data_IF_083904209977
#
_entry.id   IF_083904209977
#
_cell.length_a   1.000
_cell.length_b   1.000
_cell.length_c   1.000
_cell.angle_alpha   90.00
_cell.angle_beta   90.00
_cell.angle_gamma   90.00
#
_symmetry.space_group_name_H-M   'P 1'
#
loop_
_entity.id
_entity.type
_entity.pdbx_description
1 polymer ?
#
# COMPACT_ATOMS: atom_id res chain seq x y z
N UNK A 1 24.53 14.57 -91.19
CA UNK A 1 25.29 14.00 -90.81
C UNK A 1 24.73 13.46 -88.84
N UNK A 2 23.81 12.46 -89.70
CA UNK A 2 24.44 10.98 -89.97
C UNK A 2 25.26 10.33 -88.26
N UNK A 3 24.53 9.83 -88.01
CA UNK A 3 24.61 8.96 -86.51
C UNK A 3 23.58 7.82 -85.98
N UNK A 4 23.23 6.94 -87.13
CA UNK A 4 22.34 5.79 -86.32
C UNK A 4 23.19 4.75 -85.50
N UNK A 5 22.21 3.99 -84.86
CA UNK A 5 22.34 2.89 -84.34
C UNK A 5 21.59 2.33 -83.34
N UNK A 6 20.38 1.69 -84.04
CA UNK A 6 19.80 0.78 -83.13
C UNK A 6 19.27 0.55 -81.37
N UNK A 7 18.11 0.81 -81.14
CA UNK A 7 17.57 -0.45 -80.50
C UNK A 7 17.89 -1.76 -79.69
N UNK A 8 17.14 -2.12 -78.26
CA UNK A 8 16.44 -2.76 -77.75
C UNK A 8 16.78 -2.62 -76.41
N UNK A 9 15.85 -2.87 -75.41
CA UNK A 9 14.75 -4.23 -74.95
C UNK A 9 13.76 -3.06 -73.89
N UNK A 10 13.03 -3.65 -74.56
CA UNK A 10 11.45 -3.34 -73.65
C UNK A 10 11.77 -4.19 -71.74
N UNK A 11 11.97 -3.12 -70.73
CA UNK A 11 11.39 -3.80 -69.26
C UNK A 11 10.34 -2.82 -68.35
N UNK A 12 8.93 -3.53 -68.27
CA UNK A 12 8.16 -2.53 -67.77
C UNK A 12 8.76 -2.15 -66.19
N UNK A 13 8.19 -1.21 -65.88
CA UNK A 13 8.28 0.07 -64.21
C UNK A 13 7.40 -0.52 -63.44
N UNK A 14 7.11 -1.65 -62.56
CA UNK A 14 6.21 -1.90 -62.06
C UNK A 14 6.60 -0.82 -60.52
N UNK A 15 6.00 0.43 -60.66
CA UNK A 15 5.98 1.37 -59.78
C UNK A 15 4.64 1.06 -58.25
N UNK A 16 5.55 0.09 -57.36
CA UNK A 16 4.57 -0.47 -56.22
C UNK A 16 4.34 0.62 -55.77
N UNK A 17 2.71 1.52 -55.49
CA UNK A 17 2.22 2.53 -54.57
C UNK A 17 2.13 1.71 -53.06
N UNK A 18 3.30 1.74 -52.39
CA UNK A 18 3.17 1.53 -51.24
C UNK A 18 2.08 2.27 -50.23
N UNK A 19 1.11 1.73 -50.06
CA UNK A 19 0.15 2.18 -49.16
C UNK A 19 0.67 2.43 -47.95
N UNK A 20 1.42 3.38 -47.19
CA UNK A 20 1.46 3.58 -45.91
C UNK A 20 0.21 4.07 -45.30
N UNK A 21 -0.59 2.85 -44.71
CA UNK A 21 -1.73 3.10 -43.73
C UNK A 21 -1.12 3.64 -43.07
N UNK A 22 -1.66 5.22 -41.90
CA UNK A 22 -1.64 6.02 -41.43
C UNK A 22 -1.96 4.89 -39.83
N UNK A 23 -0.66 4.29 -39.29
CA UNK A 23 -0.77 3.49 -37.96
C UNK A 23 -1.34 4.55 -36.85
N UNK A 24 -2.93 4.55 -37.38
CA UNK A 24 -4.08 5.00 -35.70
C UNK A 24 -3.54 4.48 -34.77
N UNK A 25 -2.66 4.94 -33.59
CA UNK A 25 -2.34 4.14 -32.32
C UNK A 25 -3.92 4.57 -31.97
N UNK A 26 -3.89 3.08 -31.66
CA UNK A 26 -4.79 2.89 -30.12
C UNK A 26 -5.42 3.91 -29.47
N UNK A 27 -6.47 3.88 -29.74
CA UNK A 27 -6.60 4.96 -28.26
C UNK A 27 -6.76 4.52 -27.15
N UNK A 28 -5.73 4.89 -26.15
CA UNK A 28 -5.22 4.40 -24.88
C UNK A 28 -6.35 4.06 -24.25
N UNK A 29 -6.37 2.94 -23.59
CA UNK A 29 -7.48 2.35 -22.94
C UNK A 29 -7.57 3.21 -21.56
N UNK A 30 -8.68 4.22 -21.59
CA UNK A 30 -8.62 4.83 -19.82
C UNK A 30 -8.07 3.58 -18.73
N UNK A 31 -8.50 2.46 -19.03
CA UNK A 31 -8.16 1.63 -17.89
C UNK A 31 -6.90 0.92 -17.77
N UNK A 32 -6.10 1.47 -18.70
CA UNK A 32 -4.37 0.61 -18.25
C UNK A 32 -3.67 2.08 -17.83
N UNK A 33 -3.59 3.14 -17.46
CA UNK A 33 -3.14 4.00 -16.59
C UNK A 33 -4.24 4.03 -15.31
N UNK A 34 -4.91 3.46 -14.89
CA UNK A 34 -5.34 3.29 -13.59
C UNK A 34 -3.92 3.68 -12.14
N UNK A 35 -3.73 3.79 -11.17
CA UNK A 35 -2.70 3.75 -10.43
C UNK A 35 -2.66 2.55 -9.54
N UNK A 36 -1.47 2.14 -9.69
CA UNK A 36 -0.99 1.46 -9.05
C UNK A 36 -0.85 1.58 -7.50
N UNK A 37 -1.29 0.82 -6.29
CA UNK A 37 -1.49 1.45 -5.15
C UNK A 37 -0.71 0.74 -4.06
N UNK A 38 0.47 1.08 -3.31
CA UNK A 38 1.19 0.47 -1.95
C UNK A 38 1.15 1.29 -0.70
N UNK A 39 0.39 0.15 -0.11
CA UNK A 39 0.02 0.40 1.50
C UNK A 39 1.33 0.22 1.91
N UNK A 40 2.07 1.11 1.95
CA UNK A 40 3.43 1.64 2.92
C UNK A 40 3.13 1.71 4.59
N UNK A 41 1.85 2.67 4.77
CA UNK A 41 1.86 3.13 6.38
C UNK A 41 1.01 1.97 7.02
N UNK A 42 0.02 1.33 6.46
CA UNK A 42 -0.82 0.52 7.83
C UNK A 42 -0.09 -1.39 7.28
N UNK A 43 0.19 -0.99 5.91
CA UNK A 43 0.71 -3.04 5.34
C UNK A 43 2.36 -2.72 5.84
N UNK A 44 2.99 -2.20 4.78
CA UNK A 44 4.63 -2.72 5.03
C UNK A 44 5.23 -2.01 6.22
N UNK A 45 4.63 -0.76 6.83
CA UNK A 45 5.57 -0.69 8.21
C UNK A 45 4.21 -0.75 9.06
N UNK A 46 3.34 -1.48 9.57
CA UNK A 46 2.25 -1.36 10.21
C UNK A 46 2.21 -0.33 11.19
N UNK A 47 2.19 0.80 10.83
CA UNK A 47 1.16 1.83 11.81
C UNK A 47 2.51 2.06 12.31
N UNK A 48 3.79 1.99 12.47
CA UNK A 48 4.80 1.86 13.31
C UNK A 48 5.57 2.31 13.25
N UNK A 49 6.40 4.13 13.48
CA UNK A 49 7.40 4.76 12.94
C UNK A 49 8.71 4.35 14.00
N UNK A 50 9.72 5.15 13.95
CA UNK A 50 10.61 5.46 14.91
C UNK A 50 9.97 5.75 16.54
N UNK A 51 11.33 4.96 17.44
CA UNK A 51 10.75 5.38 18.59
C UNK A 51 12.14 5.85 19.30
N UNK A 52 12.19 7.16 20.11
CA UNK A 52 13.30 7.65 20.73
C UNK A 52 14.43 6.90 21.41
N UNK A 53 14.07 5.77 21.54
CA UNK A 53 14.67 4.26 22.20
C UNK A 53 15.93 3.56 21.11
N UNK A 54 15.29 3.43 20.01
CA UNK A 54 15.45 2.90 19.23
C UNK A 54 17.21 3.00 18.82
N UNK A 55 18.07 2.66 18.90
CA UNK A 55 19.42 3.09 18.29
C UNK A 55 19.62 3.96 17.25
N UNK A 56 18.90 3.94 16.26
CA UNK A 56 19.51 4.16 14.95
C UNK A 56 20.53 3.29 14.09
N UNK A 57 20.85 4.08 12.95
CA UNK A 57 21.58 3.04 12.16
C UNK A 57 21.22 1.86 11.44
N UNK A 58 21.88 1.25 11.71
CA UNK A 58 22.36 -0.03 11.08
C UNK A 58 22.21 -1.06 12.20
N UNK A 59 21.63 -1.68 12.85
CA UNK A 59 21.70 -3.05 13.80
C UNK A 59 22.07 -4.35 12.74
N UNK A 60 22.28 -4.99 12.84
CA UNK A 60 22.18 -6.79 12.41
C UNK A 60 22.44 -7.61 13.15
N UNK A 61 21.64 -8.78 13.46
CA UNK A 61 21.57 -10.02 13.97
C UNK A 61 21.97 -11.05 12.97
N UNK A 62 21.76 -12.46 13.15
CA UNK A 62 22.17 -13.39 12.71
C UNK A 62 20.84 -14.49 12.91
N UNK A 63 19.96 -15.35 12.62
CA UNK A 63 19.64 -16.09 12.95
C UNK A 63 20.29 -16.87 13.35
N UNK A 64 20.35 -18.07 14.91
CA UNK A 64 21.49 -19.20 15.37
C UNK A 64 21.15 -20.40 14.51
N UNK A 65 19.23 -20.41 14.24
CA UNK A 65 19.07 -21.91 13.93
C UNK A 65 17.58 -21.53 12.83
N UNK A 66 17.41 -22.10 11.89
CA UNK A 66 16.12 -21.70 10.63
C UNK A 66 14.94 -21.71 11.71
N UNK A 67 13.86 -20.70 11.01
CA UNK A 67 12.90 -20.66 11.32
C UNK A 67 11.93 -21.18 10.30
N UNK A 68 11.22 -21.96 10.06
CA UNK A 68 10.02 -22.00 9.25
C UNK A 68 9.06 -20.95 9.01
N UNK A 69 8.09 -21.26 7.91
CA UNK A 69 7.49 -20.41 7.12
C UNK A 69 6.38 -20.68 8.31
N UNK A 70 5.80 -19.69 8.83
CA UNK A 70 4.61 -19.96 10.31
C UNK A 70 5.64 -19.45 11.13
N UNK A 71 6.86 -20.10 11.61
CA UNK A 71 7.03 -19.31 13.15
C UNK A 71 6.76 -17.89 13.52
N UNK A 72 6.97 -17.56 14.71
CA UNK A 72 6.91 -16.30 15.32
C UNK A 72 8.07 -16.23 15.68
N UNK A 73 8.85 -17.28 16.15
CA UNK A 73 9.98 -16.97 16.84
C UNK A 73 11.61 -17.35 16.86
N UNK A 74 12.40 -15.90 16.80
CA UNK A 74 13.62 -15.86 15.84
C UNK A 74 14.92 -16.29 17.09
N UNK A 75 15.56 -17.00 17.37
CA UNK A 75 16.86 -17.34 17.88
C UNK A 75 17.76 -16.31 16.87
N UNK A 76 18.24 -15.16 17.89
CA UNK A 76 19.05 -13.98 17.01
C UNK A 76 20.35 -14.41 17.73
N UNK A 77 21.80 -14.19 17.42
CA UNK A 77 23.09 -14.16 17.79
C UNK A 77 22.98 -13.10 18.58
N UNK A 78 22.58 -11.99 18.70
CA UNK A 78 22.12 -10.66 19.86
C UNK A 78 20.70 -10.22 19.23
N UNK A 79 19.95 -9.71 20.85
CA UNK A 79 19.03 -8.96 20.61
C UNK A 79 19.73 -7.21 21.61
N UNK A 80 20.89 -7.61 21.54
CA UNK A 80 21.29 -5.63 21.53
C UNK A 80 21.24 -4.55 20.60
N UNK A 81 20.27 -3.76 20.71
CA UNK A 81 19.53 -3.05 19.78
C UNK A 81 18.34 -3.20 19.58
N UNK A 82 17.63 -4.38 19.51
CA UNK A 82 16.01 -4.87 19.53
C UNK A 82 15.19 -4.70 20.42
N UNK A 83 14.30 -4.48 20.59
CA UNK A 83 13.24 -3.68 21.53
C UNK A 83 11.53 -4.18 21.01
N UNK A 84 10.65 -4.29 22.36
CA UNK A 84 9.58 -4.67 21.71
C UNK A 84 8.72 -3.13 21.22
N UNK A 85 8.16 -3.57 20.33
CA UNK A 85 7.24 -2.40 19.52
C UNK A 85 7.98 -1.36 18.52
N UNK A 86 9.32 -2.01 17.88
CA UNK A 86 10.44 -1.77 17.16
C UNK A 86 9.91 -2.39 15.76
N UNK A 87 9.58 -1.67 14.43
CA UNK A 87 9.38 -2.26 12.85
C UNK A 87 10.87 -3.05 13.17
N UNK A 88 11.25 -4.46 12.35
CA UNK A 88 12.35 -4.57 11.84
C UNK A 88 12.08 -5.30 10.52
N UNK A 89 13.59 -5.52 10.08
CA UNK A 89 13.37 -6.65 8.37
C UNK A 89 13.95 -7.58 8.96
N UNK A 90 13.39 -9.22 8.37
CA UNK A 90 14.45 -10.34 8.23
C UNK A 90 14.33 -10.24 6.41
N UNK A 91 15.93 -11.26 6.50
CA UNK A 91 15.75 -11.85 5.02
C UNK A 91 15.15 -13.21 5.10
N UNK A 92 14.67 -13.43 4.43
CA UNK A 92 13.94 -15.07 4.20
C UNK A 92 14.55 -15.59 3.03
N UNK A 93 14.36 -16.76 2.73
CA UNK A 93 15.22 -18.06 1.97
C UNK A 93 15.16 -18.05 0.42
N UNK A 94 14.15 -16.29 -0.03
CA UNK A 94 14.03 -16.26 -1.42
C UNK A 94 14.67 -14.90 -1.57
N UNK A 95 15.41 -13.97 -0.64
CA UNK A 95 16.90 -13.76 -0.35
C UNK A 95 15.79 -12.33 -0.33
N UNK A 96 14.68 -12.39 -0.21
CA UNK A 96 13.51 -10.81 0.02
C UNK A 96 13.31 -10.26 1.40
N UNK A 97 13.48 -9.27 1.53
CA UNK A 97 13.46 -8.55 2.83
C UNK A 97 11.51 -8.65 3.60
N UNK A 98 11.37 -9.01 4.91
CA UNK A 98 9.74 -9.13 5.14
C UNK A 98 9.97 -7.99 6.20
N UNK A 99 8.51 -7.38 6.66
CA UNK A 99 8.81 -5.90 7.61
C UNK A 99 7.77 -7.08 8.84
N UNK A 100 8.46 -6.84 9.96
CA UNK A 100 7.48 -7.60 11.27
C UNK A 100 8.13 -6.48 12.44
N UNK A 101 7.73 -6.44 13.53
CA UNK A 101 7.27 -5.92 14.57
C UNK A 101 7.36 -6.71 15.69
N UNK A 102 8.65 -6.16 16.43
CA UNK A 102 9.34 -7.28 17.38
C UNK A 102 7.92 -6.89 18.91
N UNK A 103 7.78 -7.91 19.37
CA UNK A 103 6.89 -7.95 19.97
C UNK A 103 7.74 -8.67 21.44
N UNK A 104 8.49 -9.23 21.50
CA UNK A 104 9.21 -9.53 22.38
C UNK A 104 10.62 -9.82 22.08
N UNK A 105 11.78 -8.89 23.16
CA UNK A 105 13.11 -9.51 22.82
C UNK A 105 13.99 -9.42 24.07
N UNK A 106 14.50 -11.01 24.41
CA UNK A 106 14.91 -11.76 25.23
C UNK A 106 15.69 -13.07 25.21
N UNK A 107 16.53 -13.59 26.17
CA UNK A 107 16.72 -14.82 25.93
C UNK A 107 17.29 -15.42 24.80
N UNK A 108 17.97 -14.45 24.22
CA UNK A 108 18.83 -14.00 22.71
C UNK A 108 17.50 -14.54 21.55
N UNK A 109 16.66 -14.18 21.76
CA UNK A 109 15.49 -14.69 20.69
C UNK A 109 14.80 -13.27 20.84
N UNK A 110 14.01 -12.71 19.65
CA UNK A 110 12.99 -12.48 18.94
C UNK A 110 11.62 -12.63 18.55
N UNK A 111 10.17 -12.36 19.28
CA UNK A 111 9.23 -12.95 19.37
C UNK A 111 8.88 -11.64 18.19
N UNK A 112 7.92 -11.92 17.05
CA UNK A 112 7.70 -11.04 15.88
C UNK A 112 5.91 -10.98 15.78
N UNK A 113 5.47 -10.05 15.61
CA UNK A 113 4.29 -10.16 15.61
C UNK A 113 2.94 -10.30 14.55
N UNK A 114 3.62 -11.61 13.94
CA UNK A 114 2.94 -12.10 12.32
C UNK A 114 3.70 -13.55 12.08
N UNK A 115 3.33 -14.69 12.19
CA UNK A 115 3.89 -15.74 11.31
C UNK A 115 5.15 -15.42 9.92
N UNK A 116 5.84 -16.07 10.12
CA UNK A 116 7.40 -15.61 8.52
C UNK A 116 5.84 -16.31 7.34
N UNK A 117 6.16 -15.19 6.36
CA UNK A 117 5.52 -15.85 5.32
C UNK A 117 6.46 -16.72 4.47
N UNK A 118 7.87 -16.61 4.82
CA UNK A 118 9.03 -17.69 4.12
C UNK A 118 10.08 -17.73 4.86
N UNK A 119 10.14 -18.79 5.41
CA UNK A 119 11.49 -19.37 6.00
C UNK A 119 12.60 -18.60 6.41
N UNK A 120 13.35 -18.62 7.43
CA UNK A 120 15.09 -17.95 7.48
C UNK A 120 15.65 -19.15 7.35
N UNK A 121 16.62 -18.98 7.10
CA UNK A 121 17.69 -20.10 6.69
C UNK A 121 18.77 -19.82 8.34
N UNK A 122 18.87 -20.56 9.04
CA UNK A 122 20.52 -20.42 9.59
C UNK A 122 21.93 -19.26 9.14
N UNK A 123 22.13 -18.56 10.11
CA UNK A 123 22.77 -17.49 9.50
C UNK A 123 22.00 -15.87 8.57
N UNK A 124 20.95 -16.44 8.47
CA UNK A 124 20.10 -15.32 7.78
C UNK A 124 19.87 -14.13 8.32
N UNK A 125 19.65 -13.01 7.69
CA UNK A 125 19.91 -11.69 8.47
C UNK A 125 18.98 -11.07 8.97
N UNK A 126 19.04 -10.20 10.83
CA UNK A 126 17.72 -9.54 10.91
C UNK A 126 18.31 -8.00 11.04
N UNK A 127 17.23 -7.00 11.14
CA UNK A 127 17.73 -5.57 11.01
C UNK A 127 17.02 -4.84 11.56
N UNK A 128 17.22 -3.63 12.28
CA UNK A 128 16.60 -3.13 12.71
C UNK A 128 16.00 -2.25 11.55
N UNK A 129 14.42 -1.63 11.43
CA UNK A 129 14.32 -0.81 10.15
C UNK A 129 14.65 0.75 10.26
N UNK A 130 14.64 1.18 11.14
CA UNK A 130 14.70 3.03 11.12
C UNK A 130 16.75 3.29 11.31
N UNK A 131 16.87 4.08 10.42
CA UNK A 131 18.33 4.97 10.53
C UNK A 131 18.24 6.10 11.63
N UNK A 132 17.14 6.88 11.60
CA UNK A 132 16.81 7.64 12.52
C UNK A 132 15.08 7.92 12.42
N UNK A 133 14.43 9.20 12.92
CA UNK A 133 12.96 9.78 13.04
C UNK A 133 12.58 9.39 12.08
N UNK A 134 12.98 9.66 10.82
CA UNK A 134 12.33 10.12 9.07
C UNK A 134 12.38 9.16 8.37
N UNK A 135 13.86 8.32 8.55
CA UNK A 135 13.97 7.51 7.25
C UNK A 135 14.65 6.14 8.11
N UNK A 136 14.21 5.33 6.88
CA UNK A 136 14.24 3.47 6.87
C UNK A 136 16.37 3.52 6.56
N UNK A 137 16.66 2.62 7.03
CA UNK A 137 18.12 2.49 6.76
C UNK A 137 18.03 1.76 5.76
N UNK A 138 19.53 1.26 4.80
CA UNK A 138 18.91 0.61 3.66
C UNK A 138 18.38 -0.50 3.41
N UNK A 139 18.36 -1.45 4.60
CA UNK A 139 17.35 -3.14 4.83
C UNK A 139 16.41 -2.43 5.08
N UNK A 140 15.86 -1.55 5.62
CA UNK A 140 14.41 -0.74 5.82
C UNK A 140 13.91 -0.76 4.17
N UNK A 141 14.55 0.13 3.82
CA UNK A 141 14.30 0.82 2.42
C UNK A 141 14.09 -0.91 1.67
N UNK A 142 15.25 -1.51 1.72
CA UNK A 142 14.99 -2.61 0.47
C UNK A 142 13.56 -3.57 0.57
N UNK A 143 13.39 -3.45 2.22
CA UNK A 143 12.29 -4.29 2.60
C UNK A 143 11.08 -3.39 2.31
N UNK A 144 11.24 -2.34 2.40
CA UNK A 144 9.88 -1.42 1.11
C UNK A 144 9.54 -1.82 -0.39
N UNK A 145 10.81 -2.01 -0.80
CA UNK A 145 10.69 -2.20 -1.91
C UNK A 145 10.46 -3.59 -2.36
N UNK A 146 11.18 -4.57 -1.75
CA UNK A 146 10.86 -5.99 -1.76
C UNK A 146 9.22 -6.36 -1.57
N UNK A 147 8.71 -5.26 -0.38
CA UNK A 147 7.32 -6.01 -0.22
C UNK A 147 6.30 -5.26 -0.72
N UNK A 148 6.72 -3.65 -1.63
CA UNK A 148 6.05 -2.85 -2.63
C UNK A 148 5.89 -3.92 -3.58
N UNK A 149 6.68 -4.77 -4.30
CA UNK A 149 6.73 -4.96 -5.66
C UNK A 149 6.07 -6.68 -5.22
N UNK A 150 5.58 -7.79 -4.01
CA UNK A 150 5.18 -8.42 -3.35
C UNK A 150 3.50 -7.93 -3.89
N UNK A 151 3.33 -6.72 -2.77
CA UNK A 151 1.94 -5.98 -2.74
C UNK A 151 1.63 -6.40 -4.48
N UNK A 152 2.63 -5.40 -5.45
CA UNK A 152 2.05 -4.91 -6.93
C UNK A 152 1.35 -6.36 -7.63
N UNK A 153 2.35 -7.22 -7.22
CA UNK A 153 2.54 -8.75 -7.91
C UNK A 153 0.63 -9.39 -7.71
N UNK A 154 0.69 -8.97 -6.59
CA UNK A 154 -0.36 -9.72 -5.96
C UNK A 154 -2.28 -9.18 -5.80
N UNK A 155 -2.20 -7.32 -5.69
CA UNK A 155 -3.40 -6.22 -5.73
C UNK A 155 -3.48 -6.66 -6.96
N UNK A 156 -4.84 -6.49 -7.46
CA UNK A 156 -5.62 -5.92 -8.56
C UNK A 156 -5.30 -4.55 -8.74
N UNK A 157 -5.20 -4.07 -10.07
CA UNK A 157 -5.77 -2.50 -10.09
C UNK A 157 -6.75 -1.99 -9.48
N UNK A 158 -6.79 -0.97 -8.60
CA UNK A 158 -8.42 -0.41 -7.83
C UNK A 158 -8.73 0.52 -8.43
N UNK A 159 -9.92 0.74 -7.90
CA UNK A 159 -10.53 2.25 -7.34
C UNK A 159 -11.91 1.94 -6.54
N UNK A 160 -11.58 3.07 -5.95
CA UNK A 160 -12.16 3.12 -4.61
C UNK A 160 -13.72 3.09 -5.13
N UNK A 161 -14.93 2.21 -4.02
CA UNK A 161 -16.14 2.77 -4.51
C UNK A 161 -16.72 3.01 -2.76
N UNK A 162 -16.22 2.82 -2.04
CA UNK A 162 -16.51 3.79 -0.66
C UNK A 162 -15.61 3.54 0.46
N UNK A 163 -15.52 4.82 0.87
CA UNK A 163 -14.27 4.36 2.22
C UNK A 163 -15.10 4.78 3.56
N UNK A 164 -15.08 3.96 4.78
CA UNK A 164 -15.74 4.60 5.89
C UNK A 164 -14.34 4.39 6.64
N UNK A 165 -13.82 6.06 7.80
CA UNK A 165 -12.98 6.14 7.99
C UNK A 165 -13.01 5.30 9.84
N UNK A 166 -12.11 4.99 10.80
CA UNK A 166 -12.35 4.61 11.47
C UNK A 166 -13.60 4.49 12.65
N UNK A 167 -13.84 5.02 13.66
CA UNK A 167 -15.43 5.13 14.41
C UNK A 167 -16.79 5.14 13.22
N UNK A 168 -16.50 6.38 12.71
CA UNK A 168 -17.17 6.58 11.58
C UNK A 168 -18.47 5.04 11.32
N UNK A 169 -17.11 4.43 10.60
CA UNK A 169 -18.06 3.39 9.95
C UNK A 169 -18.68 2.23 10.86
N UNK A 170 -18.02 2.07 12.06
CA UNK A 170 -18.54 0.77 12.88
C UNK A 170 -19.55 1.16 13.90
N UNK A 171 -20.55 0.06 13.99
CA UNK A 171 -21.62 0.16 15.04
C UNK A 171 -20.98 -1.38 15.58
N UNK A 172 -21.75 -1.67 17.25
CA UNK A 172 -20.93 -2.82 18.26
C UNK A 172 -22.30 -3.34 17.89
N UNK A 173 -22.10 -4.77 17.93
CA UNK A 173 -22.65 -5.81 17.95
C UNK A 173 -23.18 -7.16 18.97
N UNK A 174 -23.42 -7.64 19.08
CA UNK A 174 -23.78 -9.01 20.10
C UNK A 174 -23.28 -8.51 21.52
N UNK A 175 -23.80 -7.50 21.57
CA UNK A 175 -23.43 -6.97 23.32
C UNK A 175 -21.51 -5.94 23.43
N UNK A 176 -20.61 -6.11 22.46
CA UNK A 176 -19.79 -5.26 22.62
C UNK A 176 -20.10 -3.65 22.56
N UNK A 177 -19.04 -3.25 23.43
CA UNK A 177 -19.00 -1.73 23.83
C UNK A 177 -17.82 -1.26 23.14
N UNK A 178 -17.95 0.07 22.49
CA UNK A 178 -16.62 0.69 21.78
C UNK A 178 -16.50 2.19 23.12
N UNK A 179 -15.29 2.14 23.16
CA UNK A 179 -15.12 3.64 23.74
C UNK A 179 -13.23 4.23 22.60
N UNK A 180 -13.48 5.56 23.01
CA UNK A 180 -12.68 5.91 22.70
C UNK A 180 -10.75 5.47 22.90
N UNK A 181 -10.14 5.14 21.61
CA UNK A 181 -9.41 4.46 21.79
C UNK A 181 -8.52 5.38 22.93
N UNK A 182 -7.06 4.27 23.66
CA UNK A 182 -6.31 5.26 24.18
C UNK A 182 -5.14 6.23 23.11
N UNK A 183 -5.04 7.71 23.07
CA UNK A 183 -4.21 8.12 22.36
C UNK A 183 -2.93 8.20 22.03
N UNK A 184 -2.51 6.80 22.88
CA UNK A 184 -0.95 7.13 22.98
C UNK A 184 -0.13 5.61 22.01
N UNK A 185 0.39 6.52 20.99
CA UNK A 185 1.55 5.06 20.28
C UNK A 185 0.70 4.63 19.00
N UNK A 186 1.82 4.06 18.59
CA UNK A 186 1.34 3.22 17.23
C UNK A 186 0.37 2.17 17.71
N UNK A 187 -0.17 1.44 18.26
CA UNK A 187 -1.66 0.26 18.63
C UNK A 187 -2.89 1.24 17.89
N UNK A 188 -2.96 2.57 18.37
CA UNK A 188 -4.36 2.81 17.98
C UNK A 188 -4.28 3.04 16.50
N UNK A 189 -5.53 2.95 15.80
CA UNK A 189 -5.73 2.71 14.01
C UNK A 189 -6.32 4.33 13.62
N UNK A 190 -6.38 5.10 14.61
CA UNK A 190 -7.30 6.64 14.49
C UNK A 190 -6.36 7.78 13.86
N UNK A 191 -6.72 8.72 12.82
CA UNK A 191 -5.77 9.64 12.54
C UNK A 191 -6.22 10.79 13.61
N UNK A 192 -6.67 12.35 13.26
CA UNK A 192 -6.87 13.75 13.49
C UNK A 192 -8.47 13.32 14.11
N UNK A 193 -8.66 14.44 14.85
CA UNK A 193 -10.29 14.13 14.91
C UNK A 193 -11.22 14.48 13.26
N UNK A 194 -10.89 15.15 12.75
CA UNK A 194 -11.60 14.83 11.43
C UNK A 194 -11.95 13.84 11.00
N UNK A 195 -10.41 13.02 11.49
CA UNK A 195 -10.24 11.25 10.51
C UNK A 195 -11.13 9.94 11.32
N UNK A 196 -11.78 10.70 12.13
CA UNK A 196 -12.58 9.30 13.06
C UNK A 196 -11.82 9.44 14.40
N UNK A 197 -12.26 9.55 15.39
CA UNK A 197 -11.26 8.85 16.65
C UNK A 197 -11.50 7.89 16.43
N UNK A 198 -10.11 7.47 16.67
CA UNK A 198 -10.08 5.90 17.20
C UNK A 198 -10.59 5.41 18.14
N UNK A 199 -11.25 3.67 17.76
CA UNK A 199 -11.95 3.00 18.97
C UNK A 199 -11.37 1.93 19.27
N UNK A 200 -11.69 1.42 20.80
CA UNK A 200 -11.23 0.35 21.34
C UNK A 200 -12.87 -0.70 21.47
N UNK A 201 -12.83 -1.95 21.21
CA UNK A 201 -13.91 -2.59 21.08
C UNK A 201 -13.91 -3.56 22.33
N UNK A 202 -14.43 -3.23 23.35
CA UNK A 202 -14.83 -4.50 24.37
C UNK A 202 -15.61 -5.38 24.25
N UNK A 203 -15.27 -6.52 24.65
CA UNK A 203 -15.91 -7.58 23.90
C UNK A 203 -15.70 -8.87 25.37
N UNK A 204 -17.01 -9.90 25.63
CA UNK A 204 -16.59 -11.28 26.15
C UNK A 204 -17.48 -12.06 25.53
N UNK A 205 -18.23 -12.19 24.88
CA UNK A 205 -19.15 -13.16 24.09
C UNK A 205 -18.17 -13.87 22.93
N UNK A 206 -18.34 -14.73 22.49
CA UNK A 206 -17.99 -15.35 20.94
C UNK A 206 -18.86 -14.55 20.11
N UNK A 207 -18.52 -14.23 18.89
CA UNK A 207 -19.44 -13.11 17.94
C UNK A 207 -19.36 -11.99 18.36
N UNK A 208 -18.95 -11.55 19.37
CA UNK A 208 -19.00 -9.77 19.45
C UNK A 208 -17.85 -9.12 19.07
N UNK A 209 -18.41 -7.82 18.92
CA UNK A 209 -17.47 -6.65 18.10
C UNK A 209 -18.26 -6.23 17.65
N UNK A 210 -17.66 -5.95 16.10
CA UNK A 210 -18.31 -4.65 15.23
C UNK A 210 -18.89 -5.21 13.92
N UNK A 211 -19.61 -4.67 13.50
CA UNK A 211 -20.16 -4.73 12.04
C UNK A 211 -19.90 -2.84 11.06
N UNK A 212 -19.78 -2.96 9.95
CA UNK A 212 -20.12 -1.42 9.12
C UNK A 212 -21.41 -1.09 8.46
N UNK A 213 -21.04 -0.24 8.64
CA UNK A 213 -22.62 0.18 7.62
C UNK A 213 -22.57 -0.32 6.19
N UNK A 214 -23.47 -0.98 5.80
CA UNK A 214 -23.72 -1.81 4.87
C UNK A 214 -23.91 -0.40 3.39
N UNK A 215 -22.62 -1.00 2.46
CA UNK A 215 -22.55 0.15 1.54
C UNK A 215 -23.59 -0.59 0.21
N UNK A 216 -23.67 0.16 -0.71
CA UNK A 216 -24.23 -0.13 -2.17
C UNK A 216 -22.89 -0.34 -3.20
N UNK A 217 -22.40 -1.17 -3.62
CA UNK A 217 -21.51 -1.78 -4.53
C UNK A 217 -22.15 -1.92 -5.88
N UNK A 218 -21.72 -0.61 -7.03
CA UNK A 218 -22.26 -0.93 -8.36
C UNK A 218 -21.60 -2.34 -9.07
N UNK A 219 -20.81 -2.61 -8.20
CA UNK A 219 -19.11 -3.74 -9.69
C UNK A 219 -19.57 -4.99 -8.43
N UNK A 220 -18.81 -6.30 -9.01
CA UNK A 220 -19.15 -7.60 -8.75
C UNK A 220 -17.60 -7.51 -8.42
N UNK A 221 -16.72 -7.50 -8.75
CA UNK A 221 -15.17 -7.84 -8.72
C UNK A 221 -14.77 -6.75 -7.58
N UNK A 222 -15.01 -7.21 -6.11
CA UNK A 222 -14.56 -6.37 -4.84
C UNK A 222 -13.42 -6.82 -4.00
N UNK A 223 -12.63 -5.63 -3.90
CA UNK A 223 -11.35 -5.79 -2.17
C UNK A 223 -12.29 -5.12 -1.01
N UNK A 224 -12.16 -5.56 -0.37
CA UNK A 224 -12.53 -4.90 0.96
C UNK A 224 -11.15 -4.70 1.31
N UNK A 225 -10.13 -3.59 1.80
CA UNK A 225 -9.26 -3.52 2.77
C UNK A 225 -9.52 -3.25 4.17
N UNK A 226 -9.18 -3.99 5.17
CA UNK A 226 -9.56 -3.38 6.60
C UNK A 226 -8.64 -3.02 7.37
N UNK A 227 -8.12 -1.95 7.80
CA UNK A 227 -7.05 -1.39 8.87
C UNK A 227 -7.53 -1.92 10.45
N UNK A 228 -6.90 -2.77 11.29
CA UNK A 228 -7.41 -3.25 12.33
C UNK A 228 -6.27 -3.47 13.20
N UNK A 229 -5.96 -3.30 14.62
CA UNK A 229 -5.32 -3.91 15.08
C UNK A 229 -6.07 -4.83 16.02
N UNK A 230 -5.63 -6.39 16.53
CA UNK A 230 -6.19 -7.48 16.99
C UNK A 230 -6.64 -6.68 18.24
N UNK A 231 -5.56 -6.16 18.91
CA UNK A 231 -5.54 -6.23 20.31
C UNK A 231 -5.03 -7.45 21.03
N UNK A 232 -5.55 -7.95 22.50
CA UNK A 232 -5.64 -8.77 23.48
C UNK A 232 -6.56 -9.44 23.45
N UNK A 233 -6.99 -10.69 23.98
CA UNK A 233 -7.44 -11.36 24.60
C UNK A 233 -6.99 -12.09 26.01
N UNK A 234 -7.68 -12.17 26.96
CA UNK A 234 -7.15 -12.70 28.26
C UNK A 234 -6.83 -14.40 28.02
N UNK A 235 -5.87 -14.01 29.02
CA UNK A 235 -4.83 -15.53 28.66
C UNK A 235 -4.54 -15.60 27.38
N UNK A 236 -3.90 -14.79 26.51
CA UNK A 236 -3.36 -14.40 25.23
C UNK A 236 -2.16 -13.48 25.28
N UNK A 237 -1.44 -13.74 24.34
CA UNK A 237 -0.51 -12.80 23.90
C UNK A 237 -1.69 -12.06 22.86
N UNK A 238 -2.11 -11.96 21.88
CA UNK A 238 -2.46 -11.92 20.70
C UNK A 238 -4.43 -12.18 20.57
N UNK A 239 -5.46 -11.33 20.46
CA UNK A 239 -6.45 -12.08 20.12
C UNK A 239 -6.64 -12.07 18.44
N UNK A 240 -7.73 -12.94 18.48
CA UNK A 240 -7.95 -13.57 17.04
C UNK A 240 -9.15 -13.02 16.57
N UNK A 241 -9.30 -12.44 15.40
CA UNK A 241 -10.53 -11.97 14.60
C UNK A 241 -11.27 -12.80 13.70
N UNK A 242 -12.44 -12.60 13.76
CA UNK A 242 -13.02 -12.90 12.41
C UNK A 242 -13.29 -11.79 11.81
N UNK A 243 -12.97 -12.13 10.41
CA UNK A 243 -13.21 -10.86 9.12
C UNK A 243 -14.23 -11.89 8.28
N UNK A 244 -15.62 -11.55 8.03
CA UNK A 244 -16.45 -11.61 7.74
C UNK A 244 -17.04 -10.40 6.76
N UNK A 245 -17.05 -10.66 5.65
CA UNK A 245 -17.69 -9.89 4.73
C UNK A 245 -18.80 -10.74 3.94
N UNK A 246 -20.06 -9.89 4.17
CA UNK A 246 -22.01 -10.15 3.67
C UNK A 246 -22.28 -9.80 2.53
N UNK A 247 -22.56 -10.06 1.20
CA UNK A 247 -23.69 -9.15 0.83
C UNK A 247 -25.15 -9.67 1.30
N UNK A 248 -25.81 -8.06 1.28
CA UNK A 248 -27.28 -8.38 1.38
C UNK A 248 -27.76 -7.76 -0.03
N UNK A 249 -28.64 -8.99 -0.68
CA UNK A 249 -29.03 -8.93 -1.93
C UNK A 249 -30.55 -7.84 -2.28
N UNK A 250 -30.39 -7.59 -3.48
CA UNK A 250 -31.81 -7.10 -3.21
C UNK A 250 -33.42 -7.66 -3.18
N UNK A 251 -33.72 -9.43 -2.70
CA UNK A 251 -34.22 -10.33 -2.44
C UNK A 251 -34.41 -10.07 -0.91
N UNK A 252 -33.55 -9.32 -0.31
CA UNK A 252 -33.10 -9.65 1.31
C UNK A 252 -32.44 -10.59 1.39
N UNK A 253 -31.71 -11.42 0.89
CA UNK A 253 -31.09 -12.61 1.09
C UNK A 253 -29.95 -12.59 1.60
N UNK A 254 -29.23 -12.55 2.91
CA UNK A 254 -27.63 -11.96 3.64
C UNK A 254 -26.84 -13.77 2.95
N UNK A 255 -25.96 -13.21 2.51
CA UNK A 255 -25.16 -14.20 1.87
C UNK A 255 -23.62 -14.04 2.38
N UNK A 256 -22.77 -15.05 2.84
CA UNK A 256 -21.08 -14.90 3.42
C UNK A 256 -20.53 -15.00 2.29
N UNK A 257 -20.18 -14.35 1.93
CA UNK A 257 -18.93 -13.90 0.12
C UNK A 257 -17.26 -13.94 0.79
N UNK A 258 -17.29 -13.53 2.00
CA UNK A 258 -15.76 -13.75 2.25
C UNK A 258 -15.50 -13.89 4.27
N UNK A 259 -14.39 -14.50 3.73
CA UNK A 259 -14.36 -15.19 5.28
C UNK A 259 -12.70 -14.76 5.53
N UNK A 260 -12.06 -14.09 6.87
CA UNK A 260 -10.68 -14.59 6.91
C UNK A 260 -10.71 -14.38 8.37
N UNK A 261 -9.33 -14.67 9.05
CA UNK A 261 -8.82 -14.26 10.04
C UNK A 261 -7.62 -13.61 10.74
N UNK A 262 -7.58 -12.86 11.71
CA UNK A 262 -6.41 -11.72 11.72
C UNK A 262 -6.08 -12.21 13.57
N UNK A 263 -4.64 -12.36 13.97
CA UNK A 263 -4.06 -12.56 14.87
C UNK A 263 -2.46 -12.23 14.51
N UNK A 264 -2.61 -10.86 16.23
CA UNK A 264 -1.59 -10.48 15.78
C UNK A 264 -1.52 -9.67 17.27
N UNK A 265 0.26 -9.81 17.70
CA UNK A 265 -0.02 -9.12 19.38
C UNK A 265 0.13 -7.34 19.52
N UNK A 266 -1.13 -7.31 19.38
CA UNK A 266 -1.28 -5.64 19.98
C UNK A 266 -0.22 -5.07 18.48
N UNK A 267 -0.46 -5.11 17.33
CA UNK A 267 0.03 -4.58 16.29
C UNK A 267 -0.82 -3.93 15.00
N UNK A 268 -0.83 -3.31 14.05
CA UNK A 268 -1.84 -3.46 13.40
C UNK A 268 -1.40 -3.77 11.90
N UNK A 269 -2.75 -4.35 11.24
CA UNK A 269 -2.43 -5.53 9.98
C UNK A 269 -3.53 -4.09 9.15
N UNK A 270 -3.18 -4.04 8.27
CA UNK A 270 -4.04 -4.04 6.82
C UNK A 270 -3.95 -5.46 6.00
N UNK A 271 -5.34 -5.63 5.65
CA UNK A 271 -6.13 -6.92 5.17
C UNK A 271 -6.77 -6.90 3.75
N UNK A 272 -6.76 -7.32 2.86
CA UNK A 272 -7.46 -7.21 2.04
C UNK A 272 -7.92 -8.47 1.98
N UNK A 273 -9.33 -8.12 1.46
CA UNK A 273 -10.14 -9.21 0.96
C UNK A 273 -10.93 -9.45 0.02
N UNK A 274 -10.53 -10.35 -1.10
CA UNK A 274 -11.25 -10.07 -2.18
C UNK A 274 -12.26 -11.38 -2.08
N UNK A 275 -13.35 -10.88 -3.35
CA UNK A 275 -14.83 -11.37 -3.14
C UNK A 275 -15.49 -11.09 -4.48
N UNK A 276 -16.70 -11.64 -4.44
CA UNK A 276 -17.14 -11.33 -5.69
C UNK A 276 -18.86 -11.27 -5.24
N UNK A 277 -19.49 -10.57 -5.58
CA UNK A 277 -21.20 -10.27 -5.62
C UNK A 277 -21.71 -10.29 -6.91
N UNK A 278 -23.19 -9.82 -6.75
CA UNK A 278 -24.09 -9.48 -7.52
C UNK A 278 -24.37 -8.27 -7.90
N UNK A 279 -23.66 -7.07 -9.10
CA UNK A 279 -23.68 -6.02 -8.85
C UNK A 279 -25.07 -4.74 -8.39
N UNK A 280 -25.39 -4.07 -7.50
CA UNK A 280 -26.38 -3.86 -7.15
C UNK A 280 -26.44 -4.11 -5.43
N UNK A 281 -25.96 -4.89 -4.91
CA UNK A 281 -25.72 -5.73 -3.56
C UNK A 281 -25.25 -4.64 -2.61
N UNK A 282 -25.93 -4.58 -1.34
CA UNK A 282 -24.93 -3.90 -0.73
C UNK A 282 -24.01 -5.24 0.35
N UNK A 283 -22.99 -4.30 0.56
CA UNK A 283 -21.73 -5.01 1.26
C UNK A 283 -21.66 -4.70 2.87
N UNK A 284 -21.25 -5.32 3.62
CA UNK A 284 -21.07 -4.70 4.86
C UNK A 284 -19.64 -6.06 5.25
N UNK A 285 -19.34 -5.90 6.40
CA UNK A 285 -18.20 -6.28 6.93
C UNK A 285 -18.76 -6.26 8.50
N UNK A 286 -18.06 -7.44 8.80
CA UNK A 286 -18.20 -7.86 10.39
C UNK A 286 -17.02 -8.57 11.08
N UNK A 287 -16.44 -7.85 11.94
CA UNK A 287 -15.69 -8.16 12.86
C UNK A 287 -15.59 -8.33 14.25
N UNK A 288 -15.17 -9.89 14.79
CA UNK A 288 -16.03 -10.22 16.07
C UNK A 288 -14.47 -11.50 16.37
N UNK A 289 -14.83 -11.38 18.01
CA UNK A 289 -13.94 -12.42 18.35
C UNK A 289 -14.64 -13.70 18.04
N UNK A 290 -14.25 -15.02 17.78
CA UNK A 290 -14.63 -16.37 17.54
C UNK A 290 -14.67 -17.29 18.66
N UNK A 291 -14.15 -16.90 19.97
CA UNK A 291 -14.38 -17.59 21.31
C UNK A 291 -14.30 -16.07 22.53
N UNK A 292 -15.17 -16.72 23.36
CA UNK A 292 -15.94 -16.36 24.56
C UNK A 292 -14.09 -15.58 25.49
N UNK A 293 -14.53 -14.77 26.29
CA UNK A 293 -13.47 -14.45 26.92
C UNK A 293 -13.26 -12.47 26.91
N UNK A 294 -12.97 -12.01 28.20
CA UNK A 294 -12.65 -10.80 27.87
C UNK A 294 -11.20 -10.38 27.15
N UNK A 295 -11.44 -9.23 25.96
CA UNK A 295 -10.81 -8.95 24.69
C UNK A 295 -11.22 -7.56 23.99
N UNK A 296 -10.26 -7.19 24.06
CA UNK A 296 -10.27 -5.42 23.33
C UNK A 296 -9.39 -5.27 21.98
N UNK A 297 -10.07 -5.17 21.16
CA UNK A 297 -9.12 -4.95 19.68
C UNK A 297 -9.63 -3.27 19.11
N UNK A 298 -9.01 -2.68 18.34
CA UNK A 298 -9.06 -1.50 17.47
C UNK A 298 -8.91 -1.17 16.03
N UNK A 299 -10.70 -1.53 15.65
CA UNK A 299 -11.04 -1.45 14.41
C UNK A 299 -10.46 -0.30 13.37
N UNK A 300 -9.78 0.04 12.61
CA UNK A 300 -9.65 1.30 11.95
C UNK A 300 -10.88 1.85 10.49
N UNK A 301 -9.86 2.05 9.55
CA UNK A 301 -10.64 2.29 8.32
C UNK A 301 -11.50 0.88 7.65
N UNK A 302 -12.38 0.94 6.87
CA UNK A 302 -12.82 -0.02 5.43
C UNK A 302 -12.92 0.50 4.25
N UNK A 303 -12.51 -0.11 3.67
CA UNK A 303 -12.17 0.87 2.35
C UNK A 303 -12.47 -0.41 1.40
N UNK A 304 -13.60 -0.58 0.35
CA UNK A 304 -14.41 -1.09 -0.38
C UNK A 304 -13.25 -0.74 -1.98
N UNK A 305 -12.93 -1.46 -2.69
CA UNK A 305 -12.45 -1.10 -4.03
C UNK A 305 -13.36 -2.17 -4.77
N UNK A 306 -13.33 -1.82 -6.41
CA UNK A 306 -13.52 -2.34 -7.23
C UNK A 306 -12.32 -2.47 -7.84
N UNK A 307 -11.58 -4.02 -8.42
CA UNK A 307 -10.82 -4.85 -9.06
C UNK A 307 -10.82 -4.34 -10.13
N UNK A 308 -10.12 -5.03 -10.97
CA UNK A 308 -10.16 -3.96 -12.60
C UNK A 308 -9.38 -4.89 -13.58
N UNK A 309 -8.48 -5.21 -13.26
CA UNK A 309 -7.53 -6.09 -13.81
C UNK A 309 -6.47 -6.51 -13.07
N UNK A 310 -5.48 -7.31 -13.82
CA UNK A 310 -4.62 -8.26 -13.04
C UNK A 310 -3.47 -7.50 -12.65
N UNK A 311 -2.24 -7.94 -12.07
CA UNK A 311 -1.11 -7.08 -12.26
C UNK A 311 -0.53 -7.08 -13.47
N UNK A 312 0.21 -5.96 -13.63
CA UNK A 312 1.11 -5.53 -14.76
C UNK A 312 2.67 -6.16 -14.51
N UNK A 313 3.35 -6.62 -15.63
CA UNK A 313 4.76 -6.91 -15.81
C UNK A 313 5.17 -5.81 -15.23
N UNK A 314 6.00 -5.41 -14.69
CA UNK A 314 7.07 -4.43 -13.92
C UNK A 314 8.52 -4.19 -14.13
N UNK A 315 9.22 -5.70 -14.82
CA UNK A 315 10.18 -6.15 -15.24
C UNK A 315 10.62 -5.46 -16.54
N UNK A 316 10.50 -4.44 -16.76
CA UNK A 316 10.70 -3.78 -18.50
C UNK A 316 10.15 -2.36 -18.54
N UNK A 317 10.47 -1.54 -19.31
CA UNK A 317 10.29 -0.41 -19.42
C UNK A 317 11.14 0.67 -18.93
N UNK A 318 10.81 1.77 -18.91
CA UNK A 318 11.73 2.56 -17.53
C UNK A 318 10.48 3.31 -16.83
N UNK A 319 11.04 2.69 -15.58
CA UNK A 319 10.49 3.60 -14.49
C UNK A 319 11.38 5.16 -14.21
N UNK A 320 10.80 6.01 -13.76
CA UNK A 320 10.44 7.23 -12.69
C UNK A 320 10.22 7.00 -11.32
N UNK A 321 11.53 7.33 -10.29
CA UNK A 321 11.16 7.71 -9.69
C UNK A 321 11.14 8.74 -8.91
N UNK A 322 9.36 9.50 -8.43
CA UNK A 322 9.71 10.99 -8.11
C UNK A 322 9.30 10.23 -5.96
N UNK A 323 10.25 11.73 -5.72
CA UNK A 323 9.69 11.76 -4.42
C UNK A 323 11.12 12.68 -3.60
N UNK A 324 10.97 12.54 -2.12
CA UNK A 324 12.38 13.06 -1.38
C UNK A 324 13.49 12.38 -1.16
N UNK A 325 13.82 12.33 0.16
CA UNK A 325 15.19 11.72 0.62
C UNK A 325 14.61 10.29 0.66
N UNK A 326 13.87 9.59 0.80
CA UNK A 326 13.22 8.12 0.56
C UNK A 326 14.07 7.64 -0.80
N UNK A 327 13.74 8.72 -2.00
CA UNK A 327 14.55 8.28 -3.03
C UNK A 327 15.16 9.10 -3.87
N UNK A 328 16.65 8.98 -3.23
CA UNK A 328 17.83 9.44 -3.61
C UNK A 328 18.48 8.59 -4.93
N UNK A 329 18.29 9.33 -5.53
CA UNK A 329 19.79 8.82 -6.57
C UNK A 329 20.80 8.55 -6.47
N UNK A 330 21.05 6.81 -6.44
CA UNK A 330 21.83 5.69 -5.70
C UNK A 330 21.49 6.10 -4.17
N UNK A 331 20.23 6.11 -3.78
CA UNK A 331 19.69 5.60 -2.60
C UNK A 331 19.01 4.16 -1.88
N UNK A 332 18.74 3.88 -1.18
CA UNK A 332 17.74 2.68 -1.14
C UNK A 332 16.79 2.08 -1.62
N UNK A 333 15.83 2.86 -1.51
CA UNK A 333 14.58 2.29 -2.61
C UNK A 333 14.87 2.41 -4.32
N UNK A 334 15.73 3.70 -4.56
CA UNK A 334 16.52 3.17 -5.99
C UNK A 334 17.53 2.07 -6.44
N UNK A 335 18.63 1.66 -5.62
CA UNK A 335 19.34 0.62 -5.37
C UNK A 335 18.38 -0.28 -5.30
N UNK A 336 17.88 -0.68 -4.35
CA UNK A 336 16.76 -1.93 -4.71
C UNK A 336 15.72 -2.14 -5.82
N UNK A 337 14.99 -1.59 -6.05
CA UNK A 337 14.05 -1.61 -7.28
C UNK A 337 14.98 -1.80 -8.33
N UNK A 338 16.49 -1.38 -8.95
CA UNK A 338 17.31 -1.74 -10.07
C UNK A 338 17.91 -2.83 -9.54
N UNK A 339 17.86 -3.88 -8.88
CA UNK A 339 18.68 -5.17 -8.45
C UNK A 339 17.41 -6.27 -8.44
N UNK A 340 15.71 -5.35 -8.12
CA UNK A 340 14.24 -6.76 -8.48
C UNK A 340 13.54 -6.41 -9.93
N UNK A 341 13.99 -5.14 -11.00
CA UNK A 341 13.76 -4.69 -12.26
C UNK A 341 14.92 -4.76 -13.13
N UNK A 342 15.94 -6.36 -12.68
CA UNK A 342 16.91 -6.05 -13.90
C UNK A 342 16.72 -5.77 -15.16
N UNK A 343 15.45 -5.79 -15.83
CA UNK A 343 15.30 -5.98 -17.19
C UNK A 343 14.85 -4.66 -17.28
N UNK A 344 14.70 -3.86 -16.44
CA UNK A 344 14.09 -2.12 -16.56
C UNK A 344 14.95 -1.36 -16.36
N UNK A 345 14.74 0.26 -16.95
CA UNK A 345 15.33 1.06 -16.81
C UNK A 345 15.15 1.71 -15.59
N UNK A 346 15.09 1.66 -14.42
CA UNK A 346 15.01 2.39 -13.20
C UNK A 346 15.79 3.79 -13.45
N UNK A 347 15.44 4.92 -13.05
CA UNK A 347 15.91 6.46 -13.07
C UNK A 347 15.02 6.75 -11.57
N UNK A 348 15.48 7.86 -10.68
CA UNK A 348 15.43 7.93 -9.31
C UNK A 348 15.69 9.65 -9.62
N UNK A 349 14.73 10.24 -9.24
CA UNK A 349 14.39 11.86 -9.42
C UNK A 349 14.21 12.42 -7.76
N UNK A 350 14.43 11.64 -6.58
CA UNK A 350 14.46 12.01 -5.51
C UNK A 350 15.17 13.17 -4.95
N UNK A 351 14.54 14.39 -4.50
CA UNK A 351 15.17 15.51 -3.83
C UNK A 351 15.25 15.31 -2.53
N UNK A 352 16.03 15.47 -1.63
CA UNK A 352 16.07 15.68 0.05
C UNK A 352 15.46 16.79 0.53
N UNK A 353 14.48 16.65 1.50
CA UNK A 353 13.24 18.08 2.03
C UNK A 353 12.49 17.96 1.39
N UNK A 354 12.22 17.88 -0.63
CA UNK A 354 10.96 17.84 -1.05
C UNK A 354 9.84 17.93 -0.48
N UNK A 355 8.93 18.05 -0.31
CA UNK A 355 7.33 18.33 -0.39
C UNK A 355 6.89 18.00 -1.32
N UNK A 356 5.40 17.67 -1.64
CA UNK A 356 4.71 16.91 -2.68
C UNK A 356 4.24 18.24 -3.43
N UNK A 357 4.57 19.50 -2.88
CA UNK A 357 4.37 20.77 -4.07
C UNK A 357 5.58 21.08 -4.53
N UNK A 358 6.15 20.87 -4.26
CA UNK A 358 7.87 21.04 -4.65
C UNK A 358 7.84 19.88 -6.10
N UNK A 359 7.38 18.40 -5.73
CA UNK A 359 7.49 17.70 -6.99
C UNK A 359 6.23 17.72 -7.95
N UNK A 360 5.43 18.88 -7.63
CA UNK A 360 4.35 18.95 -8.76
C UNK A 360 4.93 20.02 -9.78
N UNK A 361 5.49 21.18 -8.55
CA UNK A 361 6.53 22.04 -9.95
C UNK A 361 7.49 21.73 -10.40
N UNK A 362 8.21 20.44 -10.63
CA UNK A 362 9.57 19.83 -10.42
C UNK A 362 9.20 18.95 -11.99
N UNK A 363 7.70 18.90 -11.86
CA UNK A 363 7.14 17.08 -12.23
C UNK A 363 7.60 17.01 -13.89
N UNK A 364 7.51 18.35 -14.95
CA UNK A 364 7.79 18.01 -16.29
C UNK A 364 9.03 18.14 -16.67
N UNK A 365 9.74 18.96 -15.65
CA UNK A 365 11.45 19.40 -15.52
C UNK A 365 11.80 17.79 -15.70
N UNK A 366 11.43 17.02 -14.59
CA UNK A 366 12.18 16.24 -13.90
C UNK A 366 11.99 14.34 -14.63
N UNK A 367 10.33 14.58 -14.76
CA UNK A 367 9.54 13.62 -15.23
C UNK A 367 9.68 13.12 -16.52
N UNK A 368 8.85 14.11 -17.14
CA UNK A 368 8.56 13.97 -18.49
C UNK A 368 9.32 13.77 -19.66
N UNK A 369 9.97 14.57 -19.28
CA UNK A 369 11.21 14.58 -20.37
C UNK A 369 12.31 12.94 -20.57
N UNK A 370 12.18 12.39 -19.63
CA UNK A 370 12.04 10.63 -19.26
C UNK A 370 11.66 10.01 -20.33
N UNK A 371 10.03 10.22 -20.90
CA UNK A 371 9.41 9.90 -21.22
C UNK A 371 9.46 7.97 -20.44
N UNK A 372 8.95 8.01 -19.54
CA UNK A 372 8.69 6.70 -18.85
C UNK A 372 7.22 6.07 -19.18
N UNK A 373 7.50 4.90 -18.64
CA UNK A 373 6.14 3.79 -18.95
C UNK A 373 5.64 4.00 -17.63
N UNK A 374 6.36 4.15 -16.30
CA UNK A 374 6.36 4.17 -15.15
C UNK A 374 6.56 5.49 -14.18
N UNK A 375 6.12 6.15 -13.60
CA UNK A 375 6.26 6.80 -12.19
C UNK A 375 5.81 6.20 -10.86
N UNK A 376 6.76 5.89 -10.29
CA UNK A 376 6.66 5.75 -9.03
C UNK A 376 6.42 7.08 -8.00
N UNK A 377 5.58 7.30 -7.11
CA UNK A 377 5.88 8.39 -6.02
C UNK A 377 5.61 8.15 -4.79
N UNK A 378 6.97 8.52 -4.14
CA UNK A 378 7.16 8.48 -2.68
C UNK A 378 7.12 9.82 -2.01
N UNK A 379 6.22 10.25 -1.35
CA UNK A 379 6.39 11.32 -0.47
C UNK A 379 5.44 11.81 0.63
N UNK A 380 5.85 11.89 1.87
CA UNK A 380 4.72 12.57 2.66
C UNK A 380 5.44 13.03 3.89
N UNK A 381 7.02 12.86 4.15
CA UNK A 381 8.13 12.92 5.60
C UNK A 381 7.75 14.19 5.50
N UNK A 382 8.24 15.38 4.49
CA UNK A 382 8.74 16.21 4.80
C UNK A 382 7.10 16.97 4.61
N UNK A 383 6.03 16.64 4.16
CA UNK A 383 4.82 17.35 4.27
C UNK A 383 4.35 17.37 5.59
N UNK A 384 4.04 16.58 6.41
CA UNK A 384 3.64 15.92 7.74
C UNK A 384 5.03 17.12 8.85
N UNK A 385 6.19 16.99 8.41
CA UNK A 385 7.44 17.33 9.28
C UNK A 385 7.02 19.17 9.51
N UNK A 386 6.61 19.50 7.94
CA UNK A 386 6.23 21.05 7.64
C UNK A 386 4.86 21.22 7.79
N UNK A 387 4.14 20.70 8.79
CA UNK A 387 2.79 21.08 8.96
C UNK A 387 1.69 21.43 7.87
N UNK A 388 2.25 20.83 6.68
CA UNK A 388 0.85 20.74 5.62
C UNK A 388 -0.42 20.02 5.65
N UNK A 389 -1.17 20.87 5.22
CA UNK A 389 -2.75 20.30 5.58
C UNK A 389 -3.23 18.95 5.54
N UNK A 390 -3.77 17.91 5.62
CA UNK A 390 -4.26 17.01 4.49
C UNK A 390 -4.98 17.22 3.10
N UNK A 391 -5.46 17.94 3.39
CA UNK A 391 -6.72 18.85 1.98
C UNK A 391 -5.17 19.46 1.29
N UNK A 392 -4.56 19.91 1.63
CA UNK A 392 -3.12 20.50 0.66
C UNK A 392 -2.56 19.20 0.15
N UNK A 393 -1.82 18.41 0.87
CA UNK A 393 -1.03 16.94 0.50
C UNK A 393 -2.11 15.93 -0.54
N UNK A 394 -3.52 16.08 -0.29
CA UNK A 394 -4.14 15.07 -1.65
C UNK A 394 -4.48 16.25 -2.45
N UNK A 395 -4.69 17.16 -2.59
CA UNK A 395 -4.34 18.24 -3.25
C UNK A 395 -2.98 18.09 -4.34
N UNK A 396 -1.86 17.44 -4.05
CA UNK A 396 -0.69 17.28 -4.74
C UNK A 396 -0.70 16.12 -5.31
N UNK A 397 -1.21 14.97 -4.67
CA UNK A 397 -1.45 14.07 -4.77
C UNK A 397 -2.18 13.92 -6.30
N UNK A 398 -3.19 14.62 -6.33
CA UNK A 398 -4.32 14.80 -7.04
C UNK A 398 -3.22 15.03 -8.27
N UNK A 399 -2.54 16.24 -8.59
CA UNK A 399 -2.31 16.78 -9.88
C UNK A 399 -1.28 15.84 -9.81
N UNK A 400 0.00 15.08 -9.08
CA UNK A 400 1.20 14.30 -9.54
C UNK A 400 0.31 12.99 -10.42
N UNK A 401 -0.98 12.86 -10.21
CA UNK A 401 -1.73 11.32 -11.04
C UNK A 401 -2.16 11.43 -12.33
N UNK A 402 -2.72 13.01 -12.34
CA UNK A 402 -2.77 13.99 -13.20
C UNK A 402 -1.99 14.37 -14.59
N UNK A 403 -0.90 14.69 -13.60
CA UNK A 403 0.08 14.65 -14.91
C UNK A 403 1.14 13.33 -15.00
N UNK A 404 0.89 12.58 -14.41
CA UNK A 404 1.35 11.16 -14.63
C UNK A 404 0.79 10.75 -16.30
N UNK A 405 -0.44 10.93 -15.54
CA UNK A 405 -1.35 10.33 -16.94
C UNK A 405 -1.38 11.12 -18.20
N UNK A 406 -1.24 12.44 -18.03
CA UNK A 406 -1.20 13.44 -19.13
C UNK A 406 -0.24 13.00 -19.82
N UNK A 407 1.12 12.44 -19.47
CA UNK A 407 2.16 11.98 -19.93
C UNK A 407 2.32 10.47 -21.04
N UNK A 408 1.20 9.59 -20.57
CA UNK A 408 0.71 8.43 -20.92
C UNK A 408 1.67 7.39 -20.02
N UNK A 409 1.98 8.05 -19.06
CA UNK A 409 2.49 7.02 -17.88
C UNK A 409 1.74 6.88 -17.29
N UNK A 410 2.14 5.06 -16.37
CA UNK A 410 1.14 4.69 -15.54
C UNK A 410 1.88 5.30 -13.84
N UNK A 411 1.06 5.53 -13.10
CA UNK A 411 1.34 5.75 -11.73
C UNK A 411 1.46 5.04 -10.95
N UNK A 412 2.71 4.54 -10.11
CA UNK A 412 2.63 3.79 -8.58
C UNK A 412 3.17 4.55 -7.14
N UNK A 413 1.92 4.41 -6.57
CA UNK A 413 1.56 5.55 -5.49
C UNK A 413 2.04 4.69 -4.13
N UNK A 414 2.85 4.88 -3.27
CA UNK A 414 3.01 4.31 -2.16
C UNK A 414 2.02 5.74 -1.09
N UNK A 415 1.42 5.33 0.10
CA UNK A 415 0.35 5.94 0.54
C UNK A 415 1.33 6.53 1.93
N UNK A 416 1.37 7.00 2.73
CA UNK A 416 2.78 7.99 3.47
C UNK A 416 3.52 7.29 4.01
N UNK A 417 4.90 7.56 4.49
CA UNK A 417 5.51 6.91 5.76
C UNK A 417 5.18 7.40 6.60
N UNK A 418 5.20 6.31 7.97
CA UNK A 418 4.83 6.20 9.74
C UNK A 418 5.63 7.99 10.37
N UNK A 419 5.06 8.83 10.67
CA UNK A 419 5.49 9.64 11.40
C UNK A 419 5.64 9.34 12.85
N UNK A 420 7.11 9.92 13.67
CA UNK A 420 7.28 9.64 14.81
C UNK A 420 6.93 9.77 15.95
N UNK A 421 6.71 9.12 16.77
CA UNK A 421 5.43 10.22 18.32
C UNK A 421 6.31 10.94 18.85
N UNK A 422 7.79 10.31 19.00
CA UNK A 422 8.69 11.76 19.73
C UNK A 422 9.67 11.80 18.78
N UNK A 423 9.98 12.97 18.04
CA UNK A 423 10.89 13.24 16.73
C UNK A 423 11.81 13.74 17.34
N UNK A 424 13.15 13.67 17.25
CA UNK A 424 13.86 14.90 17.58
C UNK A 424 13.74 16.34 17.52
N UNK A 425 12.47 17.08 17.05
CA UNK A 425 11.91 17.79 16.87
C UNK A 425 11.09 18.08 17.86
N UNK A 426 10.51 16.99 19.10
CA UNK A 426 9.54 17.07 20.01
C UNK A 426 7.76 17.15 19.92
N UNK A 427 7.73 17.12 18.05
CA UNK A 427 6.40 16.83 17.61
C UNK A 427 6.30 15.92 17.00
N UNK A 428 4.82 15.40 17.97
CA UNK A 428 4.62 14.17 17.42
C UNK A 428 3.89 13.87 16.07
N UNK A 429 4.37 13.27 14.85
CA UNK A 429 4.31 13.02 13.49
C UNK A 429 3.45 12.34 13.33
N UNK A 430 3.21 11.42 14.31
CA UNK A 430 2.02 10.07 14.06
C UNK A 430 1.03 10.35 13.26
N UNK A 431 0.09 11.32 14.08
CA UNK A 431 -1.22 11.77 13.51
C UNK A 431 -1.57 12.13 12.60
N UNK A 432 -0.34 13.23 12.38
CA UNK A 432 -0.43 13.91 10.56
C UNK A 432 0.09 12.74 9.75
N UNK A 433 0.58 11.96 10.13
CA UNK A 433 1.09 10.92 8.93
C UNK A 433 0.12 9.75 8.47
N UNK A 434 -1.02 9.60 9.39
CA UNK A 434 -2.21 8.77 9.66
C UNK A 434 -3.08 9.54 8.98
N UNK A 435 -3.59 10.70 9.05
CA UNK A 435 -4.14 11.36 8.34
C UNK A 435 -3.84 11.67 6.81
N UNK A 436 -3.02 12.03 6.79
CA UNK A 436 -2.41 11.25 4.95
C UNK A 436 -3.53 10.02 4.62
N UNK A 437 -2.73 9.32 5.40
CA UNK A 437 -3.26 7.82 5.23
C UNK A 437 -4.75 7.87 4.82
N UNK A 438 -5.10 8.02 6.20
CA UNK A 438 -6.78 8.39 6.04
C UNK A 438 -7.43 8.92 4.64
N UNK A 439 -6.86 9.88 4.53
CA UNK A 439 -7.88 11.11 3.77
C UNK A 439 -7.71 10.99 2.58
N UNK A 440 -5.94 11.01 1.60
CA UNK A 440 -5.73 11.16 0.53
C UNK A 440 -6.29 9.72 -0.39
N UNK A 441 -6.60 10.22 -1.45
CA UNK A 441 -7.23 9.54 -2.36
C UNK A 441 -5.97 9.11 -3.47
N UNK A 442 -5.44 7.90 -3.17
CA UNK A 442 -4.41 6.92 -3.81
C UNK A 442 -4.89 6.37 -4.97
N UNK A 443 -6.63 6.08 -5.12
CA UNK A 443 -6.80 5.24 -5.77
C UNK A 443 -7.79 5.94 -6.60
N UNK A 444 -8.12 5.75 -8.18
CA UNK A 444 -9.64 7.11 -8.53
C UNK A 444 -10.58 6.87 -7.58
N UNK A 445 -11.56 7.46 -7.18
CA UNK A 445 -12.76 7.03 -6.91
C UNK A 445 -14.02 7.23 -8.11
N UNK A 446 -15.04 5.69 -8.15
CA UNK A 446 -15.65 5.22 -9.02
C UNK A 446 -16.64 6.82 -9.70
N UNK A 447 -16.76 7.78 -8.68
CA UNK A 447 -17.72 9.35 -9.17
C UNK A 447 -17.12 9.78 -9.81
N UNK A 448 -16.05 9.92 -9.73
CA UNK A 448 -15.05 10.62 -11.21
C UNK A 448 -14.83 10.43 -12.55
N UNK A 449 -15.72 9.09 -13.17
CA UNK A 449 -16.61 9.36 -14.27
C UNK A 449 -17.41 9.07 -14.60
N UNK A 450 -18.02 10.17 -14.75
CA UNK A 450 -19.26 9.97 -16.06
C UNK A 450 -19.01 10.07 -16.80
N UNK A 451 -18.97 8.57 -17.14
CA UNK A 451 -18.96 8.15 -18.79
C UNK A 451 -19.01 9.03 -19.67
N UNK A 452 -19.18 9.56 -20.39
CA UNK A 452 -19.89 10.18 -21.28
C UNK A 452 -20.26 9.43 -21.85
N UNK A 453 -21.49 9.55 -21.82
CA UNK A 453 -22.82 9.01 -22.22
C UNK A 453 -22.09 9.47 -23.29
N UNK A 454 -22.06 8.46 -24.51
CA UNK A 454 -21.88 8.30 -25.91
C UNK A 454 -23.69 8.48 -26.03
N UNK A 455 -23.94 9.36 -26.41
CA UNK A 455 -25.28 9.44 -26.81
C UNK A 455 -25.38 9.13 -28.09
N UNK A 456 -26.11 7.79 -28.24
CA UNK A 456 -26.30 6.66 -29.54
C UNK A 456 -27.44 8.26 -30.10
N UNK A 457 -26.55 8.38 -31.35
CA UNK A 457 -27.47 8.51 -32.41
C UNK A 457 -28.03 7.86 -32.55
N UNK A 458 -29.50 8.36 -32.27
CA UNK A 458 -30.92 7.42 -32.96
C UNK A 458 -31.22 8.42 -33.91
N UNK A 459 -30.94 7.64 -35.09
CA UNK A 459 -31.51 8.28 -36.65
C UNK A 459 -33.24 8.36 -36.15
N UNK A 460 -34.04 9.35 -37.07
CA UNK A 460 -34.89 9.83 -36.62
C UNK A 460 -35.70 8.27 -37.86
#
# INVERSE_FOLDING_TARGET
>A
MDGKFRMRFLASLFTALLAASPVVAEPIKHNDLNPAFIDLHFGTLSGVGWYTNEPGGIITATARAPVAAGGSVIPLSTIKGFSRGQLACYEGDDRTYYPVVITDAGNDQVTIDRPLPRAMTQGGKFYNFYRDDAHANQFGFACVVDDALRQLAQRPMLRRAVQFKSASGWETINGAKSMPAPASGYGDVGGQPEDGVGIAVHTGNAGSGVASKPAVSLYENMVTNIVINPGKQDGKQAATLDIVVTELRQTGEVVEVARTQVTRDNTIASVDIPYTIVAGSKIRVKVTVPRSGAAVFYPGSITHYHALSPAEELNRGKHVILGDSWSTPGGGIHQRLKERLDNAQVISKGIPGNRTDQMVTRFFADVAKEKPDYVWVIGSTNDYYQDRSPQVFQFQITYLLDYIRSIGAKPILFNPTVGATMPYTGINQLLKSRSYALNTLYVPAVSFLRSPLLSSNQPK
#
